data_IF_536647075292
#
_entry.id   IF_536647075292
#
_cell.length_a   1.000
_cell.length_b   1.000
_cell.length_c   1.000
_cell.angle_alpha   90.00
_cell.angle_beta   90.00
_cell.angle_gamma   90.00
#
_symmetry.space_group_name_H-M   'P 1'
#
loop_
_entity.id
_entity.type
_entity.pdbx_description
1 polymer ?
#
# COMPACT_ATOMS: atom_id res chain seq x y z
N UNK A 1 -5.17 -4.01 -7.03
CA UNK A 1 -5.22 -3.43 -8.06
C UNK A 1 -6.13 -2.13 -7.85
N UNK A 2 -5.65 -0.89 -8.18
CA UNK A 2 -6.62 0.17 -7.18
C UNK A 2 -7.46 0.49 -7.36
N UNK A 3 -8.16 0.35 -6.04
CA UNK A 3 -9.72 0.02 -6.43
C UNK A 3 -10.05 2.08 -6.14
N UNK A 4 -10.17 2.27 -7.71
CA UNK A 4 -10.48 3.86 -8.29
C UNK A 4 -11.71 4.33 -7.47
N UNK A 5 -11.68 4.50 -6.51
CA UNK A 5 -12.99 5.16 -5.53
C UNK A 5 -13.03 6.41 -6.18
N UNK A 6 -14.22 6.69 -7.28
CA UNK A 6 -14.54 7.98 -8.05
C UNK A 6 -15.37 8.49 -7.33
N UNK A 7 -15.16 9.43 -6.50
CA UNK A 7 -16.36 10.25 -5.99
C UNK A 7 -17.23 11.14 -7.12
N UNK A 8 -18.14 10.21 -7.56
CA UNK A 8 -19.67 10.68 -8.46
C UNK A 8 -20.41 11.71 -7.61
N UNK A 9 -20.25 13.43 -7.96
CA UNK A 9 -21.18 14.22 -7.44
C UNK A 9 -22.97 13.78 -7.53
N UNK A 10 -23.90 14.31 -6.59
CA UNK A 10 -25.10 13.41 -6.18
C UNK A 10 -25.52 14.10 -7.64
N UNK A 11 -25.27 15.39 -8.67
CA UNK A 11 -26.12 15.58 -9.70
C UNK A 11 -25.97 14.85 -10.35
N UNK A 12 -24.69 13.95 -10.53
CA UNK A 12 -23.86 13.30 -11.92
C UNK A 12 -24.45 11.48 -11.76
N UNK A 13 -24.53 11.45 -10.75
CA UNK A 13 -25.62 10.08 -9.89
C UNK A 13 -26.85 10.18 -10.50
N UNK A 14 -27.68 11.09 -10.81
CA UNK A 14 -29.17 11.49 -11.17
C UNK A 14 -29.27 10.58 -12.56
N UNK A 15 -28.06 11.59 -13.24
CA UNK A 15 -27.83 11.65 -15.01
C UNK A 15 -27.65 10.20 -15.20
N UNK A 16 -26.71 9.40 -14.54
CA UNK A 16 -26.44 7.81 -15.00
C UNK A 16 -28.12 7.21 -14.72
N UNK A 17 -28.68 7.45 -13.76
CA UNK A 17 -29.31 6.29 -13.41
C UNK A 17 -30.44 6.85 -14.42
N UNK A 18 -30.95 8.03 -14.81
CA UNK A 18 -31.29 8.30 -16.34
C UNK A 18 -30.94 7.51 -17.42
N UNK A 19 -30.29 7.53 -17.62
CA UNK A 19 -29.56 7.07 -19.05
C UNK A 19 -29.46 5.47 -18.69
N UNK A 20 -29.37 4.96 -17.70
CA UNK A 20 -29.18 3.53 -17.34
C UNK A 20 -30.29 2.96 -17.89
N UNK A 21 -31.70 3.39 -16.93
CA UNK A 21 -33.03 3.28 -17.26
C UNK A 21 -33.05 3.57 -18.81
N UNK A 22 -32.92 4.30 -19.31
CA UNK A 22 -33.73 4.23 -21.12
C UNK A 22 -32.59 3.57 -21.71
N UNK A 23 -31.20 3.14 -21.67
CA UNK A 23 -30.74 1.91 -21.97
C UNK A 23 -31.13 0.75 -21.66
N UNK A 24 -31.90 0.72 -21.06
CA UNK A 24 -32.09 -0.84 -19.97
C UNK A 24 -30.46 -1.57 -19.58
N UNK A 25 -29.82 -1.07 -19.54
CA UNK A 25 -28.53 -1.26 -19.15
C UNK A 25 -28.28 -0.83 -17.59
N UNK A 26 -26.57 -1.50 -16.78
CA UNK A 26 -26.68 -1.25 -15.90
C UNK A 26 -25.69 0.07 -15.45
N UNK A 27 -25.96 0.63 -13.97
CA UNK A 27 -25.34 1.92 -14.15
C UNK A 27 -23.66 2.14 -14.14
N UNK A 28 -23.32 0.44 -13.38
CA UNK A 28 -21.71 0.55 -13.96
C UNK A 28 -21.27 -0.18 -15.28
N UNK A 29 -22.21 0.05 -16.49
CA UNK A 29 -21.77 0.00 -17.48
C UNK A 29 -22.23 1.11 -18.35
N UNK A 30 -22.63 2.26 -17.78
CA UNK A 30 -22.63 3.59 -18.46
C UNK A 30 -21.70 4.33 -17.86
N UNK A 31 -21.34 3.94 -16.63
CA UNK A 31 -19.97 4.72 -16.18
C UNK A 31 -18.91 4.26 -16.92
N UNK A 32 -18.23 2.97 -16.85
CA UNK A 32 -17.66 2.41 -17.83
C UNK A 32 -17.62 2.82 -19.10
N UNK A 33 -18.47 2.50 -19.87
CA UNK A 33 -18.63 3.28 -21.21
C UNK A 33 -18.20 5.11 -21.17
N UNK A 34 -18.85 5.39 -20.28
CA UNK A 34 -18.54 7.37 -20.23
C UNK A 34 -17.09 7.25 -19.75
N UNK A 35 -16.53 6.45 -18.93
CA UNK A 35 -14.82 6.87 -19.01
C UNK A 35 -14.19 6.62 -20.38
N UNK A 36 -14.32 5.38 -20.86
CA UNK A 36 -14.01 5.16 -22.60
C UNK A 36 -13.89 6.23 -23.32
N UNK A 37 -15.37 6.52 -22.99
CA UNK A 37 -15.47 7.55 -24.14
C UNK A 37 -15.16 9.17 -23.80
N UNK A 38 -14.91 9.17 -22.33
CA UNK A 38 -14.12 10.94 -22.15
C UNK A 38 -12.94 10.89 -22.22
N UNK A 39 -11.80 9.53 -22.92
CA UNK A 39 -10.16 9.53 -23.04
C UNK A 39 -10.06 10.17 -24.31
N UNK A 40 -11.20 10.62 -25.52
CA UNK A 40 -10.94 11.07 -26.17
C UNK A 40 -11.08 12.74 -26.46
N UNK A 41 -11.61 13.50 -25.36
CA UNK A 41 -12.02 15.15 -25.27
C UNK A 41 -10.97 15.95 -24.46
N UNK A 42 -9.83 14.84 -23.75
CA UNK A 42 -9.01 15.76 -23.29
C UNK A 42 -7.79 16.00 -24.47
N UNK A 43 -7.49 16.05 -25.43
CA UNK A 43 -6.76 16.67 -26.67
C UNK A 43 -6.73 17.90 -27.28
N UNK A 44 -8.12 18.22 -27.44
CA UNK A 44 -8.56 19.35 -27.99
C UNK A 44 -9.07 20.76 -27.05
N UNK A 45 -7.82 21.34 -26.74
CA UNK A 45 -8.43 22.28 -25.93
C UNK A 45 -6.84 23.62 -26.11
N UNK A 46 -6.54 23.70 -27.61
CA UNK A 46 -5.88 24.40 -27.86
C UNK A 46 -6.20 25.86 -26.63
N UNK A 47 -5.27 26.93 -26.23
CA UNK A 47 -4.81 28.11 -25.90
C UNK A 47 -5.93 28.97 -24.61
N UNK A 48 -4.88 28.67 -23.96
CA UNK A 48 -4.42 29.96 -23.15
C UNK A 48 -3.06 29.96 -22.09
N UNK A 49 -2.24 30.86 -22.65
CA UNK A 49 -1.27 31.40 -21.66
C UNK A 49 0.03 30.29 -21.66
N UNK A 50 0.93 30.00 -22.08
CA UNK A 50 2.16 29.83 -22.51
C UNK A 50 2.80 30.68 -22.21
N UNK A 51 2.87 31.50 -20.55
CA UNK A 51 4.35 32.65 -20.43
C UNK A 51 5.21 31.71 -20.31
N UNK A 52 6.53 31.86 -20.58
CA UNK A 52 7.58 31.40 -20.17
C UNK A 52 8.35 31.56 -18.98
N UNK A 53 8.26 30.58 -18.39
CA UNK A 53 8.60 30.83 -16.84
C UNK A 53 9.74 30.65 -16.57
N UNK A 54 10.51 31.69 -16.17
CA UNK A 54 11.65 32.32 -16.44
C UNK A 54 12.51 31.76 -14.97
N UNK A 55 13.00 30.51 -15.16
CA UNK A 55 13.49 29.42 -14.24
C UNK A 55 14.94 29.97 -13.52
N UNK A 56 15.57 31.22 -13.45
CA UNK A 56 16.45 31.83 -12.35
C UNK A 56 15.65 32.53 -11.54
N UNK A 57 14.86 33.16 -11.51
CA UNK A 57 14.39 33.97 -10.12
C UNK A 57 13.16 32.97 -9.27
N UNK A 58 12.68 32.41 -9.77
CA UNK A 58 11.28 31.90 -9.38
C UNK A 58 12.42 30.77 -8.09
N UNK A 59 13.40 30.10 -8.40
CA UNK A 59 14.15 29.29 -7.59
C UNK A 59 14.70 29.62 -6.65
N UNK A 60 15.09 30.96 -6.65
CA UNK A 60 15.25 31.80 -5.63
C UNK A 60 14.65 32.10 -4.74
N UNK A 61 13.34 32.80 -5.03
CA UNK A 61 12.32 32.90 -4.35
C UNK A 61 11.53 31.30 -3.76
N UNK A 62 11.94 30.36 -3.89
CA UNK A 62 11.19 29.23 -3.48
C UNK A 62 11.98 29.22 -2.25
N UNK A 63 13.60 29.29 -2.63
CA UNK A 63 14.39 28.65 -1.50
C UNK A 63 14.14 29.46 0.05
N UNK A 64 14.11 31.34 -0.58
CA UNK A 64 14.01 32.31 0.74
C UNK A 64 12.81 31.78 1.35
N UNK A 65 11.81 31.41 0.56
CA UNK A 65 10.32 30.71 1.55
C UNK A 65 10.40 29.46 1.82
N UNK A 66 11.00 28.69 1.80
CA UNK A 66 11.83 27.24 2.22
C UNK A 66 12.68 28.36 3.97
N UNK A 67 13.33 29.02 3.82
CA UNK A 67 14.14 29.25 5.21
C UNK A 67 13.32 29.97 5.90
N UNK A 68 12.14 31.09 5.50
CA UNK A 68 11.19 31.67 6.36
C UNK A 68 10.25 30.29 6.63
N UNK A 69 9.96 29.53 6.26
CA UNK A 69 9.09 28.13 6.63
C UNK A 69 9.89 27.44 7.79
N UNK A 70 10.85 27.47 7.85
CA UNK A 70 12.12 26.61 9.04
C UNK A 70 11.83 27.47 10.29
N UNK A 71 12.00 28.88 9.87
CA UNK A 71 12.28 29.61 10.81
C UNK A 71 10.75 30.33 11.55
N UNK A 72 9.65 30.12 10.61
CA UNK A 72 8.35 29.86 11.60
C UNK A 72 8.16 28.52 12.33
N UNK A 73 8.79 27.44 11.92
CA UNK A 73 8.81 26.67 12.85
C UNK A 73 9.22 25.99 14.20
N UNK A 74 9.89 26.83 14.11
CA UNK A 74 10.90 26.92 15.23
C UNK A 74 10.53 27.77 16.07
N UNK A 75 9.68 29.11 15.72
CA UNK A 75 9.19 29.81 16.37
C UNK A 75 8.08 29.44 17.02
N UNK A 76 7.07 28.17 16.19
CA UNK A 76 6.22 27.34 16.16
C UNK A 76 6.05 26.43 17.38
N UNK A 77 7.92 25.86 17.54
CA UNK A 77 8.02 24.42 18.14
C UNK A 77 8.36 25.00 19.49
N UNK A 78 8.29 26.34 20.15
CA UNK A 78 8.91 27.11 21.39
C UNK A 78 8.29 27.14 22.77
N UNK A 79 7.04 26.98 22.17
CA UNK A 79 5.60 27.31 23.02
C UNK A 79 4.94 25.58 23.56
N UNK A 80 5.74 24.55 24.36
CA UNK A 80 5.36 24.04 25.02
C UNK A 80 5.26 24.44 26.50
N UNK A 81 4.29 24.94 27.45
CA UNK A 81 4.28 25.46 28.67
C UNK A 81 4.99 23.94 29.56
N UNK A 82 4.82 24.69 31.34
CA UNK A 82 5.60 23.62 31.90
C UNK A 82 4.61 23.19 32.50
N UNK A 83 4.26 21.63 32.13
CA UNK A 83 3.16 20.80 32.85
C UNK A 83 3.49 20.60 34.42
N UNK A 84 2.78 21.48 35.48
CA UNK A 84 3.52 21.11 37.01
C UNK A 84 3.31 19.98 36.97
N UNK A 85 3.81 19.39 38.15
CA UNK A 85 3.76 18.10 38.98
C UNK A 85 2.59 18.33 39.87
N UNK A 86 1.70 17.64 39.32
CA UNK A 86 0.52 16.95 40.74
C UNK A 86 0.80 15.43 41.11
N UNK A 87 1.67 15.71 42.03
CA UNK A 87 1.93 14.68 43.03
C UNK A 87 0.65 14.27 43.77
N UNK A 88 -0.19 13.36 43.93
CA UNK A 88 -1.19 12.81 44.75
C UNK A 88 -0.84 11.30 44.64
N UNK A 89 -0.45 10.66 45.74
CA UNK A 89 -0.19 8.80 45.66
C UNK A 89 -1.07 8.72 46.75
N UNK A 90 -2.73 8.10 46.96
CA UNK A 90 -3.10 7.42 48.35
C UNK A 90 -4.25 6.63 47.64
N UNK A 91 -4.41 5.89 48.09
CA UNK A 91 -5.29 4.82 48.72
C UNK A 91 -6.33 4.02 47.81
N UNK A 92 -5.98 2.73 47.62
CA UNK A 92 -6.97 0.88 48.42
C UNK A 92 -8.25 1.25 47.88
N UNK A 93 -8.40 -0.05 47.18
CA UNK A 93 -9.44 -1.05 47.64
C UNK A 93 -9.74 -1.42 46.32
N UNK A 94 -10.10 -3.16 45.80
CA UNK A 94 -10.35 -4.03 46.77
C UNK A 94 -11.74 -4.56 46.49
N UNK A 95 -11.59 -5.63 45.63
CA UNK A 95 -12.88 -6.26 44.98
C UNK A 95 -12.11 -7.18 43.93
N UNK A 96 -12.25 -8.60 44.24
CA UNK A 96 -13.17 -10.13 44.07
C UNK A 96 -14.25 -10.02 43.60
N UNK A 97 -14.22 -11.29 42.89
CA UNK A 97 -15.30 -11.58 42.20
C UNK A 97 -15.00 -11.22 40.50
N UNK A 98 -15.37 -12.69 39.27
CA UNK A 98 -15.97 -13.80 39.69
C UNK A 98 -15.43 -14.62 38.57
N UNK A 99 -14.91 -15.99 39.03
CA UNK A 99 -14.84 -17.04 38.17
C UNK A 99 -15.99 -17.72 37.40
N UNK A 100 -16.13 -17.16 35.72
CA UNK A 100 -17.21 -17.93 35.26
C UNK A 100 -16.88 -18.64 34.25
N UNK A 101 -16.82 -20.20 35.13
CA UNK A 101 -16.75 -21.54 34.70
C UNK A 101 -17.29 -21.97 33.44
N UNK A 102 -17.38 -22.61 32.32
CA UNK A 102 -18.19 -23.17 31.00
C UNK A 102 -17.93 -24.07 30.86
N UNK A 103 -19.15 -24.83 31.07
CA UNK A 103 -18.84 -26.21 30.99
C UNK A 103 -19.35 -26.70 29.26
N UNK A 104 -18.19 -27.11 28.87
CA UNK A 104 -18.45 -27.62 27.37
C UNK A 104 -17.98 -29.30 27.48
N UNK A 105 -19.02 -29.96 27.30
CA UNK A 105 -18.81 -31.28 26.81
C UNK A 105 -18.12 -31.88 26.08
N UNK A 106 -17.60 -33.66 26.52
CA UNK A 106 -17.17 -33.76 25.33
C UNK A 106 -18.28 -34.68 24.82
N UNK A 107 -18.29 -34.68 23.62
CA UNK A 107 -18.88 -35.91 21.95
C UNK A 107 -18.19 -36.14 20.90
N UNK A 108 -17.84 -37.00 21.14
CA UNK A 108 -16.71 -37.92 20.43
C UNK A 108 -17.80 -37.64 19.02
N UNK A 109 -17.34 -37.28 17.65
CA UNK A 109 -17.97 -37.84 16.59
C UNK A 109 -17.22 -37.58 15.38
N UNK A 110 -16.60 -39.03 15.76
CA UNK A 110 -15.36 -39.30 14.13
C UNK A 110 -16.31 -38.74 13.06
N UNK A 111 -15.57 -37.50 12.48
CA UNK A 111 -15.21 -37.17 10.91
C UNK A 111 -14.11 -36.90 10.23
N UNK A 112 -13.78 -38.06 9.53
CA UNK A 112 -13.14 -37.91 8.35
C UNK A 112 -12.16 -36.72 8.59
N UNK A 113 -11.00 -37.01 9.64
CA UNK A 113 -9.65 -36.44 8.70
C UNK A 113 -9.30 -36.75 7.13
N UNK A 114 -9.04 -35.72 6.33
CA UNK A 114 -8.64 -35.31 5.09
C UNK A 114 -7.31 -35.62 5.63
N UNK A 115 -7.18 -37.49 4.79
CA UNK A 115 -5.83 -37.73 4.34
C UNK A 115 -5.01 -36.70 3.36
N UNK A 116 -3.95 -36.54 4.34
CA UNK A 116 -3.07 -35.41 3.59
C UNK A 116 -2.54 -36.28 2.07
N UNK A 117 -3.28 -35.42 1.38
CA UNK A 117 -2.59 -36.23 -0.40
C UNK A 117 -0.98 -36.01 -0.42
N UNK A 118 -0.20 -36.80 -0.85
CA UNK A 118 1.18 -36.15 -1.44
C UNK A 118 1.30 -35.86 -2.73
N UNK A 119 2.02 -34.95 -2.50
CA UNK A 119 2.96 -34.56 -3.51
C UNK A 119 2.40 -34.41 -4.71
N UNK A 120 1.51 -32.75 -5.32
CA UNK A 120 1.40 -32.14 -6.62
C UNK A 120 2.79 -32.24 -6.07
N UNK A 121 3.69 -32.08 -7.56
CA UNK A 121 5.40 -31.43 -7.25
C UNK A 121 4.59 -29.89 -7.55
N UNK A 122 5.25 -29.33 -6.30
CA UNK A 122 5.20 -27.69 -6.46
C UNK A 122 5.82 -27.31 -7.84
N UNK A 123 5.79 -27.31 -9.34
CA UNK A 123 6.68 -27.10 -10.11
C UNK A 123 6.00 -25.27 -10.14
N UNK A 124 5.19 -24.77 -9.51
CA UNK A 124 5.26 -23.30 -9.65
C UNK A 124 5.93 -22.21 -8.80
N UNK A 125 6.60 -22.63 -7.04
CA UNK A 125 7.05 -21.64 -6.54
C UNK A 125 8.55 -21.49 -6.78
N UNK A 126 9.44 -22.15 -7.21
CA UNK A 126 10.72 -21.98 -7.38
C UNK A 126 10.59 -21.71 -8.73
N UNK A 127 9.76 -21.51 -9.59
CA UNK A 127 10.02 -21.19 -11.29
C UNK A 127 9.29 -19.59 -11.12
N UNK A 128 7.80 -18.94 -10.26
CA UNK A 128 8.17 -17.64 -10.50
C UNK A 128 9.03 -17.28 -9.68
N UNK A 129 9.65 -17.24 -8.25
CA UNK A 129 10.52 -16.87 -7.64
C UNK A 129 11.64 -16.75 -8.23
N UNK A 130 12.56 -17.57 -9.22
CA UNK A 130 13.53 -17.48 -10.49
C UNK A 130 13.19 -16.60 -11.13
N UNK A 131 12.02 -16.47 -11.68
CA UNK A 131 11.65 -15.22 -13.52
C UNK A 131 11.16 -13.67 -12.45
N UNK A 132 11.04 -14.07 -11.19
CA UNK A 132 11.01 -12.72 -10.34
C UNK A 132 12.20 -12.03 -10.31
N UNK A 133 12.80 -12.99 -9.98
CA UNK A 133 14.42 -12.64 -9.95
C UNK A 133 15.24 -12.01 -10.75
N UNK A 134 14.89 -12.39 -11.69
CA UNK A 134 15.32 -12.27 -13.70
C UNK A 134 14.74 -11.12 -13.62
N UNK A 135 13.66 -10.49 -13.35
CA UNK A 135 13.20 -9.27 -13.87
C UNK A 135 13.77 -8.64 -12.96
N UNK A 136 14.12 -9.08 -11.76
CA UNK A 136 14.67 -7.84 -10.48
C UNK A 136 16.30 -7.72 -10.86
N UNK A 137 17.20 -8.37 -11.56
CA UNK A 137 18.12 -8.06 -12.07
C UNK A 137 18.25 -7.29 -13.74
N UNK A 138 17.51 -7.55 -14.47
CA UNK A 138 16.90 -6.98 -15.91
C UNK A 138 16.42 -4.94 -15.67
N UNK A 139 15.17 -4.87 -14.57
CA UNK A 139 14.73 -4.17 -14.66
C UNK A 139 14.53 -2.98 -13.09
N UNK A 140 14.78 -4.08 -12.29
CA UNK A 140 14.96 -3.72 -11.03
C UNK A 140 16.10 -2.91 -10.24
N UNK A 141 16.41 -2.61 -9.30
CA UNK A 141 17.54 -1.76 -8.70
C UNK A 141 18.56 -2.68 -9.11
N UNK A 142 19.90 -1.73 -9.03
CA UNK A 142 21.00 -1.92 -9.53
C UNK A 142 22.12 -2.43 -8.35
N UNK A 143 21.55 -2.77 -7.56
CA UNK A 143 22.36 -2.68 -5.96
C UNK A 143 21.73 -4.25 -5.59
N UNK A 144 22.61 -5.25 -5.10
CA UNK A 144 21.82 -6.65 -5.01
C UNK A 144 21.37 -6.77 -3.85
N UNK A 145 21.53 -6.02 -2.60
CA UNK A 145 21.22 -5.84 -0.99
C UNK A 145 19.26 -5.04 -1.52
N UNK A 146 19.52 -4.27 -2.29
CA UNK A 146 18.14 -3.86 -2.49
C UNK A 146 17.21 -4.49 -3.04
N UNK A 147 17.46 -5.48 -4.30
CA UNK A 147 17.20 -6.56 -5.04
C UNK A 147 16.79 -8.17 -4.00
N UNK A 148 17.63 -7.87 -3.12
CA UNK A 148 17.41 -9.13 -2.40
C UNK A 148 16.27 -8.40 -1.11
N UNK A 149 16.06 -6.80 -0.70
CA UNK A 149 15.04 -6.98 0.18
C UNK A 149 13.79 -6.72 -0.51
N UNK A 150 13.46 -6.40 -2.04
CA UNK A 150 12.19 -6.63 -2.84
C UNK A 150 11.88 -7.75 -3.08
N UNK A 151 12.57 -8.76 -3.01
CA UNK A 151 12.51 -10.22 -3.52
C UNK A 151 11.98 -10.96 -1.79
N UNK A 152 12.49 -10.18 -0.77
CA UNK A 152 11.77 -10.90 0.24
C UNK A 152 10.41 -10.18 0.69
N UNK A 153 10.12 -8.34 0.29
CA UNK A 153 8.89 -8.03 0.42
C UNK A 153 7.57 -9.39 -0.36
N UNK A 154 8.20 -9.20 -1.29
CA UNK A 154 7.86 -10.30 -2.32
C UNK A 154 7.15 -11.28 -1.78
N UNK A 155 8.15 -12.35 -1.37
CA UNK A 155 7.97 -13.38 -0.33
C UNK A 155 7.04 -13.29 0.85
N UNK A 156 7.16 -12.22 1.34
CA UNK A 156 6.71 -11.71 2.65
C UNK A 156 4.50 -12.11 2.08
N UNK A 157 4.37 -11.23 1.24
CA UNK A 157 3.28 -10.73 1.10
C UNK A 157 2.45 -11.87 0.07
N UNK A 158 3.43 -12.66 -0.80
CA UNK A 158 3.03 -14.40 -1.38
C UNK A 158 2.30 -15.10 -0.12
N UNK A 159 3.22 -14.92 0.99
CA UNK A 159 2.85 -15.90 2.38
C UNK A 159 2.03 -15.39 2.90
N UNK A 160 1.62 -14.14 3.26
CA UNK A 160 0.58 -13.37 3.69
C UNK A 160 -0.63 -13.02 3.26
N UNK A 161 -0.51 -12.91 1.75
CA UNK A 161 -1.56 -12.25 1.10
C UNK A 161 -2.05 -10.76 1.21
N UNK A 162 -1.76 -10.32 2.59
CA UNK A 162 -1.59 -8.86 2.73
C UNK A 162 -0.84 -8.61 3.81
N UNK A 163 -0.40 -7.34 4.03
CA UNK A 163 0.30 -6.65 5.12
C UNK A 163 0.08 -4.82 5.25
N UNK A 164 0.66 -4.83 6.90
CA UNK A 164 0.90 -3.48 6.89
C UNK A 164 1.76 -2.80 6.53
N UNK A 165 2.24 -1.96 5.71
CA UNK A 165 3.22 -0.89 5.65
C UNK A 165 4.70 -0.93 6.79
N UNK A 166 3.61 -1.17 7.72
CA UNK A 166 4.17 -1.26 9.46
C UNK A 166 5.24 -2.58 9.43
N UNK A 167 4.17 -3.29 9.12
CA UNK A 167 4.72 -4.98 9.24
C UNK A 167 5.57 -5.77 8.19
N UNK A 168 5.53 -5.12 7.02
CA UNK A 168 5.96 -5.58 6.17
C UNK A 168 7.61 -4.76 6.13
N UNK A 169 7.49 -3.06 6.61
CA UNK A 169 8.84 -2.83 6.80
C UNK A 169 9.67 -3.15 7.91
N UNK A 170 8.58 -3.47 8.94
CA UNK A 170 9.66 -4.21 9.91
C UNK A 170 10.37 -5.48 10.12
N UNK A 171 9.52 -6.40 9.06
CA UNK A 171 10.18 -7.43 9.09
C UNK A 171 11.71 -7.40 7.60
N UNK A 172 11.13 -6.74 6.64
CA UNK A 172 12.73 -6.40 5.85
C UNK A 172 13.31 -5.61 6.81
N UNK A 173 13.57 -5.19 7.77
CA UNK A 173 14.44 -4.43 8.62
C UNK A 173 15.02 -5.64 9.42
N UNK A 174 14.15 -6.29 9.84
CA UNK A 174 14.35 -7.61 10.38
C UNK A 174 15.71 -8.77 10.15
N UNK A 175 15.15 -8.74 8.58
CA UNK A 175 15.90 -9.59 7.66
C UNK A 175 17.25 -9.11 7.00
N UNK A 176 17.07 -7.62 6.96
CA UNK A 176 18.65 -7.19 6.59
C UNK A 176 18.89 -5.93 7.59
N UNK A 177 19.21 -6.17 8.68
CA UNK A 177 19.27 -4.88 9.78
C UNK A 177 20.74 -4.27 9.27
N UNK A 178 21.96 -5.01 8.66
CA UNK A 178 23.01 -4.22 8.27
C UNK A 178 22.91 -3.26 7.06
N UNK A 179 21.49 -3.84 6.17
CA UNK A 179 21.15 -2.87 5.14
C UNK A 179 20.72 -1.34 4.94
N UNK A 180 20.27 -0.90 6.39
CA UNK A 180 19.99 0.47 7.17
C UNK A 180 20.14 0.66 8.50
N UNK A 181 20.65 2.08 8.67
CA UNK A 181 20.10 2.75 10.17
C UNK A 181 18.82 2.42 10.53
N UNK A 182 17.57 2.45 9.54
CA UNK A 182 16.37 2.02 10.48
C UNK A 182 15.43 1.68 9.83
N UNK A 183 14.54 0.72 10.25
CA UNK A 183 13.40 0.53 9.66
C UNK A 183 13.01 1.83 8.63
N UNK A 184 12.58 2.54 9.31
CA UNK A 184 11.77 4.31 8.32
C UNK A 184 12.56 4.23 6.99
N UNK A 185 13.99 4.29 7.55
CA UNK A 185 15.08 4.92 5.93
C UNK A 185 15.09 3.48 5.19
N UNK A 186 14.92 1.98 5.46
CA UNK A 186 14.91 1.19 4.86
C UNK A 186 13.32 1.25 3.79
N UNK A 187 12.21 2.05 3.96
CA UNK A 187 11.37 2.25 3.77
C UNK A 187 10.95 3.19 2.97
N UNK A 188 11.75 4.62 3.17
CA UNK A 188 11.84 5.93 2.48
C UNK A 188 12.57 5.66 0.86
N UNK A 189 14.05 4.57 1.05
CA UNK A 189 14.99 4.18 0.33
C UNK A 189 14.38 3.07 -0.87
N UNK A 190 13.84 2.36 -0.33
CA UNK A 190 13.74 0.93 -0.89
C UNK A 190 11.90 0.73 -1.78
N UNK A 191 11.27 0.32 -0.30
CA UNK A 191 9.86 0.39 -0.33
C UNK A 191 9.12 1.22 -0.73
N UNK A 192 8.70 2.17 -0.52
CA UNK A 192 8.70 3.35 -1.51
C UNK A 192 8.34 3.71 -2.74
N UNK A 193 9.90 3.11 -3.59
CA UNK A 193 10.05 3.53 -4.70
C UNK A 193 10.15 1.86 -5.40
N UNK A 194 10.51 0.95 -4.80
CA UNK A 194 10.56 -0.40 -5.83
C UNK A 194 9.62 -1.65 -4.96
N UNK A 195 9.73 -1.39 -4.02
CA UNK A 195 8.10 -1.89 -3.41
C UNK A 195 6.75 -1.80 -4.58
N UNK A 196 6.64 -0.66 -4.43
CA UNK A 196 5.78 -0.03 -4.90
C UNK A 196 5.34 -0.27 -6.46
N UNK A 197 6.89 -0.32 -7.17
CA UNK A 197 6.82 -0.78 -8.76
C UNK A 197 6.97 -1.87 -8.87
N UNK A 198 7.02 -3.14 -7.87
CA UNK A 198 7.42 -4.45 -8.13
C UNK A 198 6.02 -5.66 -8.49
N UNK A 199 6.11 -6.08 -9.72
CA UNK A 199 5.26 -7.01 -10.42
C UNK A 199 4.50 -7.65 -9.47
N UNK A 200 3.24 -7.59 -9.34
CA UNK A 200 2.30 -8.50 -7.98
C UNK A 200 2.54 -7.89 -6.75
N UNK A 201 2.95 -6.97 -6.41
CA UNK A 201 2.91 -6.03 -5.51
C UNK A 201 1.94 -5.06 -5.27
N UNK A 202 0.66 -4.89 -5.00
CA UNK A 202 -0.11 -3.62 -5.20
C UNK A 202 -0.58 -2.62 -3.44
N UNK A 203 -0.60 -1.53 -4.21
CA UNK A 203 -1.09 -0.66 -3.42
C UNK A 203 -2.50 -0.86 -2.53
N UNK A 204 -2.77 -1.22 -1.30
CA UNK A 204 -4.06 -1.40 -1.44
C UNK A 204 -4.44 0.30 -0.52
N UNK A 205 -4.14 1.09 -0.54
CA UNK A 205 -4.35 2.19 0.20
C UNK A 205 -4.19 2.32 1.51
N UNK A 206 -4.22 3.62 2.46
CA UNK A 206 -4.00 3.34 3.62
C UNK A 206 -3.13 3.00 4.21
N UNK A 207 -1.70 2.97 3.74
CA UNK A 207 -0.58 1.76 4.35
C UNK A 207 -0.34 0.70 4.36
N UNK A 208 -1.40 0.04 3.21
CA UNK A 208 -1.68 -1.24 3.22
C UNK A 208 -1.67 -1.84 1.48
N UNK A 209 -0.33 -3.16 1.86
CA UNK A 209 -0.11 -3.27 0.47
C UNK A 209 -0.62 -5.09 0.38
N UNK A 210 -1.22 -5.05 -0.87
CA UNK A 210 -1.62 -6.65 -1.57
C UNK A 210 -1.00 -7.48 -2.06
N UNK A 211 -0.82 -8.60 -2.17
CA UNK A 211 -0.32 -9.73 -2.84
C UNK A 211 -1.31 -10.16 -4.34
N UNK A 212 -1.14 -9.33 -5.61
CA UNK A 212 -2.08 -9.91 -6.75
C UNK A 212 -2.55 -11.52 -7.07
N UNK A 213 -1.41 -11.74 -6.48
CA UNK A 213 -1.32 -13.57 -6.98
C UNK A 213 -1.09 -14.46 -7.94
N UNK A 214 -0.15 -15.36 -7.69
CA UNK A 214 0.82 -16.02 -8.45
C UNK A 214 0.43 -16.09 -9.94
N UNK A 215 -0.81 -15.89 -10.23
CA UNK A 215 -1.12 -15.62 -11.94
C UNK A 215 -1.07 -14.49 -12.32
N UNK A 216 -1.49 -13.56 -11.65
CA UNK A 216 -1.14 -12.25 -12.68
C UNK A 216 0.13 -11.90 -12.21
N UNK A 217 1.47 -11.70 -11.49
CA UNK A 217 2.87 -11.96 -11.45
C UNK A 217 3.07 -12.95 -12.59
N UNK A 218 2.85 -13.91 -13.01
CA UNK A 218 3.98 -14.73 -14.21
C UNK A 218 3.11 -14.09 -15.46
N UNK A 219 1.98 -13.46 -15.36
CA UNK A 219 1.61 -12.49 -16.44
C UNK A 219 2.13 -11.39 -17.07
N UNK A 220 2.44 -10.63 -16.01
CA UNK A 220 3.06 -9.40 -15.85
C UNK A 220 4.37 -9.78 -16.38
N UNK A 221 5.56 -10.96 -15.32
CA UNK A 221 6.73 -10.95 -15.99
C UNK A 221 6.95 -11.87 -17.02
N UNK A 222 6.11 -12.51 -17.73
CA UNK A 222 5.63 -12.93 -19.17
C UNK A 222 5.88 -11.75 -20.32
N UNK A 223 5.33 -10.59 -20.05
CA UNK A 223 5.30 -9.35 -20.81
C UNK A 223 6.59 -8.89 -20.89
N UNK A 224 7.74 -8.89 -19.83
CA UNK A 224 9.38 -8.62 -19.62
C UNK A 224 10.01 -9.32 -20.00
N UNK A 225 9.79 -10.60 -20.39
CA UNK A 225 10.75 -11.93 -20.65
C UNK A 225 10.26 -12.61 -22.10
#
# INVERSE_FOLDING_TARGET
MERLTISIEDNQYAEIDAEAEERGVSKSQVVRERLRSGEDTVNSGEDAVNEPVNSGEDIVNLRDRVDELEQRVDELGGETPPTAQSDESDALSGSTGETMETPHRPDETAGSRPEPTPDSPSVGDDALEGAYQQWLEANGPRKPSVQEIVLDAFRFLRESGDAETSELRDHLHSSHPDAYGSPKSLWDSVGSRYVADAPGIEDGGYAHWEYAGDEAVAEELSEYL
#
